data_IF_324304488515
#
_entry.id   IF_324304488515
#
_cell.length_a   1.000
_cell.length_b   1.000
_cell.length_c   1.000
_cell.angle_alpha   90.00
_cell.angle_beta   90.00
_cell.angle_gamma   90.00
#
_symmetry.space_group_name_H-M   'P 1'
#
loop_
_entity.id
_entity.type
_entity.pdbx_description
1 polymer ?
#
# COMPACT_ATOMS: atom_id res chain seq x y z
N UNK A 1 -13.59 -7.54 -2.93
CA UNK A 1 -13.97 -6.07 -3.32
C UNK A 1 -14.77 -5.28 -4.20
N UNK A 2 -15.03 -4.77 -4.73
CA UNK A 2 -15.94 -3.99 -5.94
C UNK A 2 -15.53 -2.29 -6.05
N UNK A 3 -15.49 -2.02 -6.96
CA UNK A 3 -15.53 -0.53 -7.55
C UNK A 3 -16.22 -0.01 -6.74
N UNK A 4 -16.31 1.13 -6.23
CA UNK A 4 -17.64 1.80 -5.56
C UNK A 4 -17.98 1.04 -4.40
N UNK A 5 -17.21 -0.04 -3.88
CA UNK A 5 -18.17 -0.25 -2.55
C UNK A 5 -17.19 0.38 -1.21
N UNK A 6 -17.95 0.75 -0.89
CA UNK A 6 -17.89 1.20 0.73
C UNK A 6 -17.13 0.83 1.67
N UNK A 7 -15.52 1.80 1.94
CA UNK A 7 -14.38 1.11 2.61
C UNK A 7 -14.30 1.82 4.33
N UNK A 8 -14.77 0.66 4.98
CA UNK A 8 -14.59 1.18 6.56
C UNK A 8 -13.32 1.81 7.08
N UNK A 9 -12.95 2.53 7.72
CA UNK A 9 -11.93 3.36 8.49
C UNK A 9 -10.84 2.09 8.90
N UNK A 10 -9.78 2.49 9.27
CA UNK A 10 -9.05 1.20 9.94
C UNK A 10 -7.58 1.98 10.71
N UNK A 11 -6.73 1.95 11.34
CA UNK A 11 -5.63 2.43 11.96
C UNK A 11 -4.81 1.30 12.39
N UNK A 12 -3.45 1.93 11.68
CA UNK A 12 -1.94 0.85 11.78
C UNK A 12 -0.98 1.94 12.07
N UNK A 13 -0.30 0.83 12.81
CA UNK A 13 1.45 2.03 12.77
C UNK A 13 2.00 1.88 11.53
N UNK A 14 2.73 3.29 11.50
CA UNK A 14 3.73 2.79 10.30
C UNK A 14 5.36 2.53 11.18
N UNK A 15 5.98 2.43 10.03
CA UNK A 15 8.00 2.26 10.57
C UNK A 15 8.17 3.04 11.29
N UNK A 16 7.60 4.57 11.92
CA UNK A 16 7.95 5.10 12.48
C UNK A 16 6.89 5.06 13.90
N UNK A 17 6.22 3.86 13.70
CA UNK A 17 5.39 3.75 15.24
C UNK A 17 4.56 4.92 15.22
N UNK A 18 4.05 5.62 14.54
CA UNK A 18 2.64 6.38 13.82
C UNK A 18 1.91 5.90 13.55
N UNK A 19 0.28 6.07 14.36
CA UNK A 19 -0.52 5.90 13.86
C UNK A 19 -1.39 6.81 12.58
N UNK A 20 -1.33 5.60 11.74
CA UNK A 20 -2.10 5.52 10.23
C UNK A 20 -3.84 5.65 10.17
N UNK A 21 -4.05 6.75 10.05
CA UNK A 21 -5.64 6.79 10.16
C UNK A 21 -6.40 6.79 8.94
N UNK A 22 -6.86 6.37 7.88
CA UNK A 22 -7.56 6.42 6.97
C UNK A 22 -7.95 7.24 6.46
N UNK A 23 -9.44 7.61 7.32
CA UNK A 23 -10.35 8.54 6.81
C UNK A 23 -9.35 10.08 7.23
N UNK A 24 -8.88 10.04 7.90
CA UNK A 24 -7.80 11.80 8.03
C UNK A 24 -6.89 11.56 6.93
N UNK A 25 -6.42 10.74 6.10
CA UNK A 25 -5.54 10.95 5.33
C UNK A 25 -6.59 10.84 4.02
N UNK A 26 -7.78 10.78 4.17
CA UNK A 26 -9.02 11.02 2.82
C UNK A 26 -8.85 12.21 2.18
N UNK A 27 -8.16 13.42 2.41
CA UNK A 27 -8.10 14.79 2.12
C UNK A 27 -7.34 14.63 0.61
N UNK A 28 -6.71 13.60 -0.07
CA UNK A 28 -6.63 13.09 -1.25
C UNK A 28 -6.89 11.74 -1.63
N UNK A 29 -6.72 10.51 -2.69
CA UNK A 29 -6.69 9.38 -2.84
C UNK A 29 -5.83 8.33 -2.50
N UNK A 30 -6.07 7.20 -1.02
CA UNK A 30 -5.21 6.60 -1.04
C UNK A 30 -4.68 5.67 -1.89
N UNK A 31 -3.65 5.13 -2.14
CA UNK A 31 -3.61 4.11 -2.98
C UNK A 31 -2.62 3.13 -1.71
N UNK A 32 -3.29 2.15 -1.55
CA UNK A 32 -2.34 0.94 -0.72
C UNK A 32 -1.96 -0.16 -1.45
N UNK A 33 -0.89 -0.10 -1.31
CA UNK A 33 0.15 -1.22 -2.01
C UNK A 33 0.85 -2.45 -0.88
N UNK A 34 -0.51 -3.65 -1.37
CA UNK A 34 -0.11 -5.01 -0.31
C UNK A 34 1.43 -5.55 -1.32
N UNK A 35 1.98 -5.88 -0.57
CA UNK A 35 3.01 -6.45 -1.25
C UNK A 35 3.87 -8.09 -0.13
N UNK A 36 4.43 -8.47 -0.33
CA UNK A 36 4.85 -10.09 -0.24
C UNK A 36 5.66 -9.78 1.18
N UNK A 37 6.94 -9.09 1.09
CA UNK A 37 7.79 -9.12 2.06
C UNK A 37 8.50 -8.06 1.99
N UNK A 38 9.05 -7.39 2.96
CA UNK A 38 9.92 -6.41 2.78
C UNK A 38 11.54 -7.23 2.41
N UNK A 39 12.29 -6.34 1.95
CA UNK A 39 13.72 -6.41 1.53
C UNK A 39 13.78 -7.80 0.66
N UNK A 40 12.48 -8.04 -0.31
CA UNK A 40 12.69 -8.96 -1.21
C UNK A 40 13.10 -7.82 -2.67
N UNK A 41 13.85 -8.74 -3.64
CA UNK A 41 14.26 -7.73 -4.57
C UNK A 41 12.82 -7.33 -5.33
N UNK A 42 11.75 -7.76 -5.69
CA UNK A 42 10.44 -7.54 -6.49
C UNK A 42 10.07 -6.30 -5.89
N UNK A 43 9.60 -6.55 -4.74
CA UNK A 43 8.85 -5.61 -3.62
C UNK A 43 9.68 -4.53 -3.60
N UNK A 44 10.94 -4.29 -3.12
CA UNK A 44 12.31 -3.41 -3.03
C UNK A 44 11.92 -2.44 -4.28
N UNK A 45 11.96 -2.96 -5.62
CA UNK A 45 12.54 -2.39 -6.58
C UNK A 45 10.76 -1.91 -6.81
N UNK A 46 9.27 -2.43 -6.67
CA UNK A 46 8.36 -1.49 -6.36
C UNK A 46 7.78 -0.41 -5.86
N UNK A 47 8.90 -0.12 -4.78
CA UNK A 47 8.38 0.78 -3.24
C UNK A 47 9.37 1.58 -4.06
N UNK A 48 10.44 1.30 -4.03
CA UNK A 48 11.58 2.43 -4.30
C UNK A 48 11.21 3.00 -5.48
N UNK A 49 10.79 2.60 -7.01
CA UNK A 49 9.95 3.03 -8.01
C UNK A 49 8.71 4.00 -7.27
N UNK A 50 8.14 3.56 -6.54
CA UNK A 50 6.70 4.55 -6.41
C UNK A 50 6.95 5.95 -5.24
N UNK A 51 8.22 5.49 -4.51
CA UNK A 51 9.18 6.62 -3.47
C UNK A 51 9.79 7.46 -4.60
N UNK A 52 10.70 7.09 -5.65
CA UNK A 52 10.98 7.73 -6.48
C UNK A 52 10.34 8.67 -7.24
N UNK A 53 9.25 8.27 -7.81
CA UNK A 53 8.07 8.93 -8.52
C UNK A 53 7.26 9.44 -7.67
N UNK A 54 7.11 9.81 -6.81
CA UNK A 54 6.32 9.60 -5.29
C UNK A 54 5.02 11.29 -5.95
N UNK A 55 5.90 12.37 -6.24
CA UNK A 55 5.62 13.18 -7.40
C UNK A 55 4.54 13.29 -8.36
N UNK A 56 4.58 12.04 -9.23
CA UNK A 56 3.24 11.72 -9.59
C UNK A 56 2.10 11.50 -9.58
N UNK A 57 2.63 10.67 -8.14
CA UNK A 57 1.06 10.40 -7.51
C UNK A 57 0.47 11.58 -6.80
N UNK A 58 1.47 12.59 -6.07
CA UNK A 58 1.25 13.74 -5.29
C UNK A 58 0.15 14.79 -6.45
N UNK A 59 0.76 14.92 -8.11
CA UNK A 59 0.41 15.68 -9.04
C UNK A 59 -1.47 14.91 -9.28
N UNK A 60 -1.44 13.91 -9.04
CA UNK A 60 -3.00 13.25 -9.64
C UNK A 60 -3.89 13.51 -7.93
N UNK A 61 -3.49 13.94 -7.12
CA UNK A 61 -4.17 14.04 -5.31
C UNK A 61 -4.15 12.69 -4.66
N UNK A 62 -2.97 11.72 -5.10
CA UNK A 62 -3.16 9.86 -4.45
C UNK A 62 -1.35 10.41 -3.71
N UNK A 63 -1.77 9.41 -2.41
CA UNK A 63 -0.80 9.16 -1.40
C UNK A 63 -0.48 7.97 -1.47
N UNK A 64 0.84 7.48 -1.37
CA UNK A 64 0.61 5.97 -2.01
C UNK A 64 1.08 5.48 -0.42
N UNK A 65 0.55 4.50 -0.02
CA UNK A 65 0.68 4.11 1.45
C UNK A 65 1.00 2.30 1.49
N UNK A 66 2.21 2.13 1.82
CA UNK A 66 2.70 0.09 1.95
C UNK A 66 1.78 -0.27 3.22
N UNK A 67 1.71 -1.64 2.92
CA UNK A 67 1.14 -2.51 4.08
C UNK A 67 1.16 -3.85 3.47
N UNK A 68 1.59 -4.51 4.53
CA UNK A 68 1.86 -5.89 4.61
C UNK A 68 1.78 -6.40 6.28
N UNK A 69 2.67 -7.92 6.87
CA UNK A 69 1.76 -8.26 7.87
C UNK A 69 3.55 -8.38 8.43
N UNK A 70 4.85 -7.93 8.12
CA UNK A 70 5.36 -7.92 8.70
C UNK A 70 5.76 -6.31 9.62
N UNK A 71 6.52 -7.08 10.54
CA UNK A 71 6.81 -6.29 12.14
C UNK A 71 7.25 -4.74 11.55
N UNK A 72 6.80 -3.92 12.55
CA UNK A 72 7.27 -2.38 12.63
C UNK A 72 9.18 -2.18 12.59
N UNK A 73 9.69 -3.24 12.95
CA UNK A 73 11.12 -3.38 12.93
C UNK A 73 11.50 -3.86 12.04
N UNK A 74 11.20 -5.15 11.28
CA UNK A 74 10.83 -5.09 9.75
C UNK A 74 10.88 -3.78 8.64
N UNK A 75 10.01 -3.39 9.03
CA UNK A 75 9.54 -1.86 7.98
C UNK A 75 10.65 -0.93 8.41
N UNK A 76 11.02 -0.62 9.56
CA UNK A 76 11.59 -0.09 9.84
C UNK A 76 13.72 0.00 9.09
N UNK A 77 13.60 -0.88 9.41
CA UNK A 77 14.62 -1.82 8.85
C UNK A 77 15.30 -1.91 6.98
N UNK A 78 13.96 -2.39 6.56
CA UNK A 78 13.29 -2.11 5.41
C UNK A 78 13.50 -0.61 4.35
N UNK A 79 12.81 0.15 5.32
CA UNK A 79 12.62 1.93 4.65
C UNK A 79 13.50 2.08 4.86
N UNK A 80 14.33 1.82 6.01
CA UNK A 80 16.06 2.92 5.96
C UNK A 80 16.89 2.46 5.22
N UNK A 81 17.19 1.03 4.50
CA UNK A 81 18.32 0.39 3.72
C UNK A 81 17.49 1.05 2.05
N UNK A 82 16.19 1.02 2.37
CA UNK A 82 15.54 1.31 0.48
C UNK A 82 14.79 2.71 0.28
N UNK A 83 15.52 3.45 1.44
CA UNK A 83 15.13 4.90 1.59
C UNK A 83 13.67 5.57 0.91
N UNK A 84 13.05 4.33 1.76
CA UNK A 84 11.33 4.51 2.05
C UNK A 84 11.31 5.69 2.57
N UNK A 85 10.06 6.76 2.31
CA UNK A 85 9.69 7.40 3.28
C UNK A 85 8.56 7.32 3.34
N UNK A 86 7.24 7.14 2.61
CA UNK A 86 5.88 7.30 2.96
C UNK A 86 5.48 6.01 3.49
N UNK A 87 4.54 6.16 4.46
CA UNK A 87 3.85 5.22 5.36
C UNK A 87 4.25 3.58 4.99
N UNK A 88 5.03 2.66 5.43
CA UNK A 88 4.68 1.22 5.60
C UNK A 88 3.64 0.73 6.64
N UNK A 89 2.56 0.39 6.77
CA UNK A 89 1.92 -0.02 7.83
C UNK A 89 2.05 -1.20 8.21
N UNK A 90 1.82 -1.50 9.41
CA UNK A 90 2.25 -2.87 10.53
C UNK A 90 0.43 -3.63 10.41
N UNK A 91 0.23 -4.81 9.41
CA UNK A 91 -0.95 -5.27 9.31
C UNK A 91 -0.37 -6.40 10.68
N UNK A 92 -0.89 -5.95 12.13
CA UNK A 92 -0.67 -6.89 12.76
C UNK A 92 -1.34 -8.52 12.82
N UNK A 93 -2.72 -8.23 12.95
CA UNK A 93 -3.77 -9.30 12.94
C UNK A 93 -4.13 -9.51 11.34
N UNK A 94 -3.68 -9.82 10.62
CA UNK A 94 -4.19 -9.93 9.05
C UNK A 94 -5.19 -9.36 8.68
N UNK A 95 -5.93 -8.32 9.60
CA UNK A 95 -7.04 -7.87 9.53
C UNK A 95 -7.56 -7.26 7.80
N UNK A 96 -6.31 -6.20 8.01
CA UNK A 96 -6.87 -5.48 6.73
C UNK A 96 -6.54 -6.06 5.48
N UNK A 97 -5.40 -6.82 5.83
CA UNK A 97 -5.30 -7.68 4.54
C UNK A 97 -6.21 -8.63 3.85
N UNK A 98 -7.05 -9.25 5.20
CA UNK A 98 -8.22 -9.83 4.88
C UNK A 98 -9.15 -9.50 4.22
N UNK A 99 -9.67 -8.30 4.89
CA UNK A 99 -11.04 -7.03 4.23
C UNK A 99 -10.87 -7.24 2.86
N UNK A 100 -9.30 -7.08 2.28
CA UNK A 100 -8.69 -6.23 0.90
C UNK A 100 -8.65 -7.35 0.06
N UNK A 101 -9.18 -8.65 0.63
CA UNK A 101 -8.19 -9.52 0.07
C UNK A 101 -7.11 -9.86 -0.54
N UNK A 102 -6.16 -9.48 0.18
CA UNK A 102 -4.58 -9.22 0.10
C UNK A 102 -3.87 -10.60 0.50
N UNK A 103 -4.38 -11.60 0.70
CA UNK A 103 -4.14 -12.82 1.72
C UNK A 103 -4.15 -13.85 0.65
N UNK A 104 -2.80 -14.87 0.35
CA UNK A 104 -3.09 -15.71 -0.08
C UNK A 104 -3.52 -16.87 0.79
N UNK A 105 -3.59 -18.41 0.06
CA UNK A 105 -4.27 -19.66 0.62
C UNK A 105 -3.40 -19.72 1.87
N UNK A 106 -2.28 -20.03 2.11
CA UNK A 106 -1.44 -19.41 3.45
C UNK A 106 -1.38 -18.41 4.37
N UNK A 107 -1.95 -17.86 4.37
CA UNK A 107 -1.79 -16.71 4.93
C UNK A 107 -0.70 -15.10 4.75
N UNK A 108 -0.03 -15.42 3.90
CA UNK A 108 0.57 -14.17 3.53
C UNK A 108 0.38 -13.55 2.39
N UNK A 109 0.68 -12.44 2.81
CA UNK A 109 0.43 -11.18 1.49
C UNK A 109 0.80 -11.47 0.36
N UNK A 110 -0.37 -10.98 -0.58
CA UNK A 110 -0.07 -10.91 -2.10
C UNK A 110 0.33 -9.49 -2.73
N UNK A 111 0.61 -9.68 -4.07
CA UNK A 111 0.91 -8.43 -4.54
C UNK A 111 -0.18 -7.74 -5.07
N UNK A 112 -0.60 -6.95 -4.39
CA UNK A 112 -2.36 -5.72 -4.80
C UNK A 112 -2.10 -4.59 -4.56
N UNK A 113 -2.94 -3.95 -5.61
CA UNK A 113 -2.78 -2.54 -5.27
C UNK A 113 -4.23 -2.16 -5.23
N UNK A 114 -5.07 -1.10 -4.02
CA UNK A 114 -6.67 -0.81 -4.38
C UNK A 114 -6.22 0.95 -3.76
N UNK A 115 -7.05 1.44 -4.91
CA UNK A 115 -7.25 3.12 -4.81
C UNK A 115 -8.33 3.29 -3.80
N UNK A 116 -8.39 3.98 -2.56
CA UNK A 116 -9.27 4.54 -1.79
C UNK A 116 -9.59 5.68 -2.46
N UNK A 117 -10.80 5.96 -2.63
CA UNK A 117 -10.80 7.75 -2.94
C UNK A 117 -11.59 8.49 -2.15
N UNK A 118 -11.19 10.37 -1.73
CA UNK A 118 -11.74 11.03 -1.11
C UNK A 118 -13.28 10.47 -0.32
N UNK A 119 -14.02 10.47 -1.31
CA UNK A 119 -15.78 9.14 -1.04
C UNK A 119 -15.75 7.98 -0.09
N UNK A 120 -14.38 7.76 0.21
CA UNK A 120 -14.90 6.27 1.20
C UNK A 120 -14.62 5.25 -0.13
N UNK A 121 -14.86 5.51 -0.88
CA UNK A 121 -15.12 4.39 -1.63
C UNK A 121 -13.52 3.67 -2.41
N UNK A 122 -13.90 2.43 -2.68
CA UNK A 122 -12.77 1.55 -4.19
C UNK A 122 -12.88 1.95 -5.25
N UNK A 123 -11.88 2.63 -5.80
CA UNK A 123 -11.87 3.69 -7.13
C UNK A 123 -10.83 2.61 -7.79
N UNK A 124 -9.74 1.51 -7.67
CA UNK A 124 -9.43 0.79 -8.37
C UNK A 124 -9.11 -0.47 -7.44
N UNK A 125 -9.06 -1.97 -7.89
CA UNK A 125 -8.74 -2.85 -7.54
C UNK A 125 -7.63 -3.60 -8.18
N UNK A 126 -6.31 -4.55 -8.01
CA UNK A 126 -6.14 -4.93 -8.84
C UNK A 126 -4.92 -6.07 -8.20
N UNK A 127 -5.19 -7.12 -8.55
CA UNK A 127 -4.29 -8.24 -8.63
C UNK A 127 -3.07 -8.20 -9.04
N UNK A 128 -1.62 -8.05 -8.02
CA UNK A 128 -0.56 -8.37 -9.39
C UNK A 128 0.08 -9.72 -9.24
N UNK A 129 1.67 -9.77 -10.20
CA UNK A 129 1.80 -11.01 -10.03
C UNK A 129 2.70 -10.94 -9.14
N UNK A 130 3.53 -12.24 -8.46
CA UNK A 130 4.95 -11.81 -7.49
C UNK A 130 5.89 -11.13 -8.16
N UNK A 131 6.01 -11.59 -9.49
CA UNK A 131 7.68 -10.76 -10.20
C UNK A 131 7.40 -10.36 -10.98
N UNK A 132 6.15 -9.03 -10.78
CA UNK A 132 6.06 -7.92 -11.55
C UNK A 132 5.47 -7.00 -11.14
N UNK A 133 5.40 -5.59 -11.33
CA UNK A 133 4.52 -4.74 -10.65
C UNK A 133 4.03 -3.43 -11.63
N UNK A 134 3.62 -2.60 -11.88
CA UNK A 134 3.11 -1.68 -13.11
C UNK A 134 3.64 -0.10 -12.28
N UNK A 135 4.81 0.00 -12.76
CA UNK A 135 5.62 1.37 -12.60
C UNK A 135 4.87 2.51 -12.17
N UNK A 136 5.38 3.62 -11.51
CA UNK A 136 4.37 4.57 -11.07
C UNK A 136 3.79 5.26 -12.44
N UNK A 137 4.63 5.42 -13.28
CA UNK A 137 4.15 6.13 -14.77
C UNK A 137 2.88 5.61 -15.39
N UNK A 138 3.03 4.05 -15.26
CA UNK A 138 2.36 3.34 -15.67
C UNK A 138 0.36 3.39 -15.15
N UNK A 139 0.52 3.05 -13.13
CA UNK A 139 -0.34 3.61 -12.93
C UNK A 139 -1.04 4.82 -12.91
N UNK A 140 -0.13 6.19 -12.88
CA UNK A 140 -0.69 7.04 -13.17
C UNK A 140 -1.00 7.41 -14.45
N UNK A 141 -0.99 7.02 -15.55
CA UNK A 141 -1.63 6.92 -17.03
C UNK A 141 -2.56 6.37 -16.57
N UNK A 142 -2.77 5.37 -16.17
CA UNK A 142 -4.46 4.31 -16.38
C UNK A 142 -4.92 5.20 -15.01
N UNK A 143 -4.71 6.44 -14.23
CA UNK A 143 -5.64 6.86 -13.03
C UNK A 143 -6.26 8.20 -13.41
#
# INVERSE_FOLDING_TARGET
MMIGEDVDNFRLKDQYGNLFDLYENLDKNVLLVFYPKDNSRICSKQLQNYQIREDLFLKRGIKVIGINIESIKSHKIFCGDKEIRFPILFDKNKEISRKFKALNIFGFNKRKIVLVDKNRKIGLERDLPYYNFPTAEELCSGI
#
